data_IF_836127258204
#
_entry.id   IF_836127258204
#
_cell.length_a   1.000
_cell.length_b   1.000
_cell.length_c   1.000
_cell.angle_alpha   90.00
_cell.angle_beta   90.00
_cell.angle_gamma   90.00
#
_symmetry.space_group_name_H-M   'P 1'
#
loop_
_entity.id
_entity.type
_entity.pdbx_description
1 polymer ?
#
# COMPACT_ATOMS: atom_id res chain seq x y z
N UNK A 1 31.46 -15.58 -16.61
CA UNK A 1 31.70 -14.60 -15.97
C UNK A 1 30.05 -13.64 -16.93
N UNK A 2 29.51 -12.95 -16.06
CA UNK A 2 29.26 -12.99 -14.84
C UNK A 2 27.77 -13.02 -14.76
N UNK A 3 26.99 -13.46 -13.57
CA UNK A 3 25.53 -13.85 -13.26
C UNK A 3 24.84 -12.50 -12.87
N UNK A 4 24.69 -11.89 -13.66
CA UNK A 4 23.07 -10.84 -13.54
C UNK A 4 22.29 -11.32 -12.28
N UNK A 5 22.26 -11.28 -11.26
CA UNK A 5 21.33 -11.70 -10.19
C UNK A 5 20.52 -10.67 -10.27
N UNK A 6 19.05 -10.85 -11.23
CA UNK A 6 18.24 -9.80 -11.08
C UNK A 6 17.87 -9.92 -9.13
N UNK A 7 18.01 -8.29 -9.15
CA UNK A 7 17.08 -7.96 -7.63
C UNK A 7 15.90 -8.48 -8.06
N UNK A 8 15.08 -9.27 -6.86
CA UNK A 8 13.57 -9.73 -6.62
C UNK A 8 13.07 -8.41 -7.43
N UNK A 9 12.50 -7.91 -8.75
CA UNK A 9 11.46 -7.10 -9.12
C UNK A 9 9.96 -7.33 -8.29
N UNK A 10 9.78 -6.85 -7.55
CA UNK A 10 8.93 -7.31 -6.52
C UNK A 10 7.56 -6.53 -7.83
N UNK A 11 7.12 -7.17 -8.04
CA UNK A 11 5.81 -6.94 -9.35
C UNK A 11 5.02 -6.33 -8.14
N UNK A 12 4.89 -4.97 -8.39
CA UNK A 12 3.74 -4.09 -7.77
C UNK A 12 2.59 -5.15 -7.45
N UNK A 13 2.54 -5.67 -5.88
CA UNK A 13 1.25 -6.64 -6.02
C UNK A 13 0.00 -6.16 -6.21
N UNK A 14 -0.31 -7.30 -7.41
CA UNK A 14 -1.71 -7.40 -8.32
C UNK A 14 -2.98 -6.45 -7.64
N UNK A 15 -2.51 -7.02 -6.05
CA UNK A 15 -3.96 -6.54 -4.99
C UNK A 15 -3.44 -6.34 -3.47
N UNK A 16 -4.48 -7.01 -2.58
CA UNK A 16 -4.02 -7.17 -1.49
C UNK A 16 -4.28 -8.62 -1.69
N UNK A 17 -2.51 -8.94 -0.67
CA UNK A 17 -2.65 -10.85 -0.93
C UNK A 17 -3.11 -11.11 -0.43
N UNK A 18 -3.74 -11.27 0.90
CA UNK A 18 -4.51 -11.52 1.80
C UNK A 18 -6.32 -11.94 1.33
N UNK A 19 -6.67 -11.10 0.30
CA UNK A 19 -7.73 -11.06 -0.37
C UNK A 19 -7.51 -11.91 -1.54
N UNK A 20 -6.48 -11.84 -2.19
CA UNK A 20 -6.43 -12.62 -3.18
C UNK A 20 -6.42 -14.20 -2.98
N UNK A 21 -5.69 -14.39 -1.54
CA UNK A 21 -5.61 -15.54 -1.04
C UNK A 21 -6.69 -16.16 -0.76
N UNK A 22 -7.87 -15.63 -0.41
CA UNK A 22 -9.22 -15.98 0.58
C UNK A 22 -10.00 -15.94 -0.65
N UNK A 23 -9.74 -15.61 -2.05
CA UNK A 23 -10.52 -15.58 -3.47
C UNK A 23 -11.67 -14.07 -3.03
N UNK A 24 -11.67 -13.32 -2.41
CA UNK A 24 -11.96 -12.11 -2.11
C UNK A 24 -11.74 -10.74 -2.25
N UNK A 25 -12.45 -9.80 -2.82
CA UNK A 25 -12.73 -8.46 -3.40
C UNK A 25 -12.13 -7.43 -2.67
N UNK A 26 -11.97 -6.48 -3.24
CA UNK A 26 -11.59 -4.96 -2.51
C UNK A 26 -11.36 -4.17 -2.96
N UNK A 27 -12.30 -2.37 -2.58
CA UNK A 27 -12.67 -1.39 -3.02
C UNK A 27 -11.54 -0.36 -3.39
N UNK A 28 -10.56 -0.39 -2.49
CA UNK A 28 -9.47 -0.01 -2.68
C UNK A 28 -8.05 -0.36 -1.91
N UNK A 29 -6.62 -0.07 -2.51
CA UNK A 29 -5.65 -0.63 -2.24
C UNK A 29 -4.78 0.67 -1.38
N UNK A 30 -3.95 0.19 -0.85
CA UNK A 30 -3.75 0.96 0.33
C UNK A 30 -2.07 0.19 0.59
N UNK A 31 -0.64 1.11 0.38
CA UNK A 31 0.33 0.99 0.39
C UNK A 31 0.97 1.28 1.66
N UNK A 32 1.73 0.41 2.40
CA UNK A 32 2.55 0.63 3.69
C UNK A 32 3.70 1.57 3.23
N UNK A 33 4.18 2.46 3.68
CA UNK A 33 5.08 3.33 3.45
C UNK A 33 6.56 3.05 4.20
N UNK A 34 6.10 1.68 4.85
CA UNK A 34 7.57 1.79 6.27
C UNK A 34 7.89 0.66 5.40
N UNK A 35 6.85 -0.57 4.94
CA UNK A 35 7.69 -2.10 4.79
C UNK A 35 7.14 -2.32 2.99
N UNK A 36 6.42 -1.56 2.37
CA UNK A 36 5.71 -1.56 0.83
C UNK A 36 4.49 -2.54 0.65
N UNK A 37 4.17 -3.37 2.11
CA UNK A 37 3.25 -4.47 2.18
C UNK A 37 1.84 -3.42 1.91
N UNK A 38 0.78 -4.24 0.66
CA UNK A 38 -0.24 -3.94 -0.09
C UNK A 38 -1.51 -4.43 0.50
N UNK A 39 -2.26 -3.76 1.64
CA UNK A 39 -3.56 -4.20 1.45
C UNK A 39 -4.63 -3.66 1.10
N UNK A 40 -6.03 -3.79 1.35
CA UNK A 40 -7.20 -3.70 1.07
C UNK A 40 -7.88 -2.50 2.26
N UNK A 41 -8.57 -1.62 1.89
CA UNK A 41 -9.03 -0.04 3.08
C UNK A 41 -9.68 -0.10 4.00
N UNK A 42 -10.41 0.32 4.44
CA UNK A 42 -11.07 0.18 5.97
C UNK A 42 -12.66 0.03 5.26
N UNK A 43 -12.80 0.61 3.81
CA UNK A 43 -14.02 0.52 3.30
C UNK A 43 -14.03 -0.89 2.56
N UNK A 44 -13.18 -1.80 3.13
CA UNK A 44 -13.40 -3.36 1.93
C UNK A 44 -13.41 -3.84 3.47
N UNK A 45 -14.42 -5.02 2.98
CA UNK A 45 -15.07 -6.11 3.76
C UNK A 45 -13.54 -6.57 4.77
N UNK A 46 -12.08 -6.57 4.34
CA UNK A 46 -11.62 -7.23 5.21
C UNK A 46 -10.70 -6.37 6.09
N UNK A 47 -10.49 -5.06 5.91
CA UNK A 47 -9.18 -3.71 6.20
C UNK A 47 -8.55 -4.44 6.40
N UNK A 48 -7.05 -5.04 5.80
CA UNK A 48 -6.23 -5.34 5.37
C UNK A 48 -5.30 -4.42 6.18
N UNK A 49 -5.15 -3.14 5.44
CA UNK A 49 -4.51 -2.25 5.83
C UNK A 49 -4.53 -1.53 7.43
N UNK A 50 -5.85 -1.94 7.87
CA UNK A 50 -5.74 -1.51 8.96
C UNK A 50 -5.22 -2.60 10.25
N UNK A 51 -5.41 -3.75 9.33
CA UNK A 51 -4.88 -5.05 10.34
C UNK A 51 -3.68 -5.03 10.30
N UNK A 52 -2.88 -4.76 9.15
CA UNK A 52 -1.46 -4.83 9.08
C UNK A 52 -0.96 -3.39 10.09
N UNK A 53 -1.52 -2.59 10.01
CA UNK A 53 -0.85 -1.25 10.93
C UNK A 53 -1.15 -1.74 12.23
N UNK A 54 -2.14 -2.73 12.76
CA UNK A 54 -2.29 -3.25 14.02
C UNK A 54 -1.59 -4.25 14.60
N UNK A 55 -0.86 -5.48 13.48
CA UNK A 55 0.03 -6.05 13.78
C UNK A 55 1.81 -5.33 13.46
N UNK A 56 2.14 -5.05 12.96
CA UNK A 56 3.34 -4.29 12.67
C UNK A 56 3.93 -3.38 13.64
N UNK A 57 3.10 -2.38 13.89
CA UNK A 57 3.15 -1.25 14.08
C UNK A 57 3.07 0.09 12.94
N UNK A 58 3.04 -0.44 11.91
CA UNK A 58 3.74 0.39 10.67
C UNK A 58 2.40 2.00 10.51
N UNK A 59 2.48 2.68 10.77
CA UNK A 59 1.52 3.93 11.18
C UNK A 59 1.36 4.50 9.73
N UNK A 60 1.92 4.49 8.88
CA UNK A 60 1.69 5.01 7.77
C UNK A 60 1.70 4.35 6.25
N UNK A 61 0.15 4.80 5.42
CA UNK A 61 -0.02 4.43 4.25
C UNK A 61 0.22 4.82 3.41
N UNK A 62 -0.11 5.11 2.42
CA UNK A 62 -0.40 5.55 1.16
C UNK A 62 -1.27 4.86 -0.08
N UNK A 63 -2.21 5.45 -1.07
CA UNK A 63 -3.16 5.10 -1.89
C UNK A 63 -2.19 4.53 -3.24
N UNK A 64 -2.33 2.98 -3.43
CA UNK A 64 -2.14 2.56 -4.53
C UNK A 64 -2.66 2.84 -5.89
N UNK A 65 -3.44 3.81 -6.01
CA UNK A 65 -4.53 4.11 -6.36
C UNK A 65 -3.79 4.84 -8.02
N UNK A 66 -4.02 4.63 -9.41
CA UNK A 66 -3.43 5.64 -10.26
C UNK A 66 -3.60 7.26 -10.18
N UNK A 67 -2.99 7.83 -9.63
CA UNK A 67 -3.73 9.77 -9.58
C UNK A 67 -3.53 9.91 -8.39
N UNK A 68 -3.40 8.40 -7.30
CA UNK A 68 -3.64 9.71 -5.96
C UNK A 68 -2.61 9.94 -5.86
N UNK A 69 -1.95 10.83 -4.64
CA UNK A 69 -0.74 11.01 -3.87
C UNK A 69 -0.82 11.81 -2.48
N UNK A 70 -1.71 10.58 -2.09
CA UNK A 70 -2.10 10.86 -0.51
C UNK A 70 -1.65 9.87 0.47
N UNK A 71 -0.92 10.16 1.75
CA UNK A 71 -0.95 9.33 2.75
C UNK A 71 -1.50 9.75 4.00
N UNK A 72 -1.78 8.24 4.59
CA UNK A 72 -2.70 8.63 6.34
C UNK A 72 -1.73 7.96 6.81
N UNK A 73 -1.56 8.60 8.59
CA UNK A 73 -1.44 8.45 9.46
C UNK A 73 -1.98 7.65 10.45
N UNK A 74 -2.38 6.38 10.97
CA UNK A 74 -3.02 5.56 11.70
C UNK A 74 -3.42 6.59 13.21
N UNK A 75 -1.95 7.06 13.69
CA UNK A 75 -1.26 6.99 14.72
C UNK A 75 -1.72 8.54 15.16
N UNK A 76 -1.62 9.62 14.02
CA UNK A 76 -2.32 10.75 14.57
C UNK A 76 -3.98 11.40 13.39
N UNK A 77 -4.47 10.43 13.15
CA UNK A 77 -5.55 9.94 12.67
C UNK A 77 -5.71 11.54 11.30
N UNK A 78 -4.26 11.76 10.59
CA UNK A 78 -4.05 12.79 9.57
C UNK A 78 -4.23 12.18 8.61
N UNK A 79 -4.81 12.42 7.36
CA UNK A 79 -4.58 12.42 5.81
C UNK A 79 -3.50 13.86 5.36
N UNK A 80 -2.24 13.25 4.37
CA UNK A 80 -1.75 13.67 4.38
C UNK A 80 -1.80 14.08 2.79
N UNK A 81 -1.94 14.90 1.65
CA UNK A 81 -1.67 15.16 0.51
C UNK A 81 -0.44 15.47 0.25
N UNK A 82 -0.08 14.33 -0.05
CA UNK A 82 1.71 14.94 -1.04
C UNK A 82 1.71 15.60 -2.36
N UNK A 83 0.46 16.03 -2.89
CA UNK A 83 0.32 17.02 -4.13
C UNK A 83 0.87 15.86 -5.40
N UNK A 84 0.43 16.13 -6.40
CA UNK A 84 0.81 15.49 -7.68
C UNK A 84 2.81 16.14 -7.85
N UNK A 85 3.36 14.89 -7.70
CA UNK A 85 4.86 15.35 -8.14
C UNK A 85 4.92 16.17 -9.05
N UNK A 86 5.38 17.82 -8.51
CA UNK A 86 5.32 18.62 -9.66
C UNK A 86 6.61 17.87 -10.94
N UNK A 87 6.05 17.69 -12.10
CA UNK A 87 6.78 18.20 -13.21
C UNK A 87 7.53 19.18 -13.47
N UNK A 88 8.78 19.13 -12.70
CA UNK A 88 10.01 20.30 -12.80
C UNK A 88 9.98 20.19 -14.45
N UNK A 89 10.22 22.04 -15.12
CA UNK A 89 9.84 22.04 -15.90
C UNK A 89 11.48 21.46 -16.40
#
# INVERSE_FOLDING_TARGET
MDQVTGAPSAEPAAGCEECLAMGDTWVHLRRCRTCGHVGCCDSSKNRHATKHFRETGHPIISSAEPGETWSYCYVDDLMLDLGSPRAHP
#
